data_IF_663786960841
#
_entry.id   IF_663786960841
#
_cell.length_a   1.000
_cell.length_b   1.000
_cell.length_c   1.000
_cell.angle_alpha   90.00
_cell.angle_beta   90.00
_cell.angle_gamma   90.00
#
_symmetry.space_group_name_H-M   'P 1'
#
loop_
_entity.id
_entity.type
_entity.pdbx_description
1 polymer ?
#
# COMPACT_ATOMS: atom_id res chain seq x y z
N UNK A 1 -6.49 17.09 3.86
CA UNK A 1 -6.20 16.80 5.58
C UNK A 1 -5.59 15.31 6.33
N UNK A 2 -4.52 15.94 7.96
CA UNK A 2 -4.64 14.29 8.18
C UNK A 2 -6.03 14.40 9.14
N UNK A 3 -6.64 13.25 9.18
CA UNK A 3 -7.53 12.97 9.80
C UNK A 3 -6.90 13.31 11.30
N UNK A 4 -6.87 14.16 12.48
CA UNK A 4 -6.25 14.90 13.10
C UNK A 4 -7.54 13.76 14.28
N UNK A 5 -6.98 12.63 14.55
CA UNK A 5 -7.63 11.34 14.87
C UNK A 5 -6.83 11.69 16.38
N UNK A 6 -8.06 12.22 17.38
CA UNK A 6 -7.63 12.14 18.93
C UNK A 6 -6.99 10.82 19.54
N UNK A 7 -6.38 10.90 20.80
CA UNK A 7 -5.69 9.77 21.60
C UNK A 7 -6.82 9.14 21.55
N UNK A 8 -7.94 9.54 22.09
CA UNK A 8 -9.12 8.58 22.75
C UNK A 8 -10.20 8.00 21.57
N UNK A 9 -9.78 8.78 20.18
CA UNK A 9 -10.46 7.72 19.30
C UNK A 9 -9.04 6.84 18.83
N UNK A 10 -7.76 7.23 18.47
CA UNK A 10 -7.08 5.93 18.20
C UNK A 10 -7.27 4.76 19.44
N UNK A 11 -7.16 4.89 20.31
CA UNK A 11 -7.76 3.76 21.65
C UNK A 11 -9.15 3.02 21.51
N UNK A 12 -10.07 3.92 20.93
CA UNK A 12 -11.27 2.91 20.30
C UNK A 12 -11.28 2.65 18.64
N UNK A 13 -9.97 2.70 18.27
CA UNK A 13 -10.37 2.63 16.65
C UNK A 13 -9.56 1.27 16.79
N UNK A 14 -9.98 -0.05 16.18
CA UNK A 14 -9.20 -1.36 15.87
C UNK A 14 -8.20 -1.69 14.78
N UNK A 15 -7.06 -1.43 14.71
CA UNK A 15 -6.37 -1.29 13.76
C UNK A 15 -6.27 -2.34 12.89
N UNK A 16 -5.95 -2.89 11.75
CA UNK A 16 -5.68 -3.90 11.06
C UNK A 16 -4.84 -5.08 11.70
N UNK A 17 -3.73 -4.62 12.13
CA UNK A 17 -3.41 -5.58 13.53
C UNK A 17 -4.08 -6.37 14.36
N UNK A 18 -4.88 -5.86 14.83
CA UNK A 18 -6.06 -6.00 15.84
C UNK A 18 -7.27 -7.03 15.31
N UNK A 19 -7.40 -6.71 13.80
CA UNK A 19 -8.73 -7.15 13.35
C UNK A 19 -8.47 -8.74 12.92
N UNK A 20 -6.92 -8.39 12.34
CA UNK A 20 -6.55 -9.76 12.38
C UNK A 20 -6.32 -10.71 13.38
N UNK A 21 -5.89 -10.44 14.47
CA UNK A 21 -6.03 -10.77 15.92
C UNK A 21 -7.41 -11.21 16.51
N UNK A 22 -8.31 -10.65 15.76
CA UNK A 22 -9.39 -10.88 16.67
C UNK A 22 -10.32 -12.20 15.77
N UNK A 23 -9.56 -12.57 14.79
CA UNK A 23 -10.28 -13.60 14.21
C UNK A 23 -10.84 -14.93 14.60
N UNK A 24 -11.94 -15.90 13.93
CA UNK A 24 -12.64 -16.77 14.10
C UNK A 24 -11.45 -17.77 14.54
N UNK A 25 -10.95 -18.54 15.57
CA UNK A 25 -9.94 -19.62 15.68
C UNK A 25 -10.24 -20.00 14.67
N UNK A 26 -11.04 -20.88 14.05
CA UNK A 26 -10.89 -21.55 12.44
C UNK A 26 -10.43 -20.79 11.22
N UNK A 27 -9.91 -19.42 11.56
CA UNK A 27 -9.20 -18.31 10.69
C UNK A 27 -8.24 -17.78 11.32
N UNK A 28 -7.48 -18.52 12.15
CA UNK A 28 -5.95 -17.66 12.61
C UNK A 28 -4.75 -18.32 11.91
N UNK A 29 -3.70 -17.47 11.47
CA UNK A 29 -2.69 -18.13 10.97
C UNK A 29 -1.64 -18.63 11.80
N UNK A 30 -0.81 -19.29 11.43
CA UNK A 30 0.07 -19.83 12.15
C UNK A 30 1.28 -18.90 12.37
N UNK A 31 1.47 -17.76 11.71
CA UNK A 31 2.75 -16.43 11.71
C UNK A 31 1.97 -15.28 11.74
N UNK A 32 2.64 -14.39 12.95
CA UNK A 32 1.72 -13.09 12.39
C UNK A 32 3.19 -12.46 12.28
N UNK A 33 3.43 -11.33 11.54
CA UNK A 33 4.76 -10.43 11.64
C UNK A 33 3.59 -8.88 11.34
N UNK A 34 4.26 -8.22 12.00
CA UNK A 34 4.28 -6.36 11.91
C UNK A 34 5.01 -5.68 11.98
N UNK A 35 5.45 -5.43 10.66
CA UNK A 35 6.32 -4.63 9.98
C UNK A 35 6.33 -2.79 9.95
N UNK A 36 7.15 -2.26 10.48
CA UNK A 36 7.07 -1.09 10.32
C UNK A 36 8.87 -0.29 10.72
N UNK A 37 9.39 0.79 9.69
CA UNK A 37 10.83 1.06 9.69
C UNK A 37 10.60 2.08 11.00
N UNK A 38 9.32 2.57 11.26
CA UNK A 38 9.40 3.17 12.94
C UNK A 38 9.94 2.76 13.60
N UNK A 39 10.58 2.67 14.48
CA UNK A 39 10.78 1.80 15.73
C UNK A 39 9.80 2.08 16.72
N UNK A 40 9.76 3.64 17.28
CA UNK A 40 8.73 4.13 17.82
C UNK A 40 7.42 3.65 17.70
N UNK A 41 7.09 3.87 16.66
CA UNK A 41 5.51 3.27 16.03
C UNK A 41 5.19 1.92 16.21
N UNK A 42 6.43 0.72 15.97
CA UNK A 42 6.63 -0.41 16.34
C UNK A 42 6.24 -0.49 17.71
N UNK A 43 6.98 0.02 19.07
CA UNK A 43 7.17 -0.42 19.64
C UNK A 43 5.43 0.40 20.35
N UNK A 44 5.03 0.51 20.15
CA UNK A 44 3.15 1.09 20.68
C UNK A 44 2.52 0.13 20.28
N UNK A 45 3.21 -0.28 18.91
CA UNK A 45 2.09 -1.55 18.67
C UNK A 45 1.84 -2.80 19.34
N UNK A 46 3.56 -3.12 19.41
CA UNK A 46 3.65 -3.93 20.15
C UNK A 46 2.90 -4.13 21.89
N UNK A 47 3.27 -3.05 22.34
CA UNK A 47 2.95 -2.69 23.77
C UNK A 47 0.48 -2.91 23.82
N UNK A 48 0.47 -2.10 22.61
CA UNK A 48 -0.51 -2.01 22.11
C UNK A 48 -1.75 -3.66 22.13
N UNK A 49 -0.53 -4.35 21.43
CA UNK A 49 -1.02 -5.86 20.85
C UNK A 49 -0.60 -7.27 21.71
N UNK A 50 0.19 -6.53 23.24
CA UNK A 50 0.32 -7.66 24.40
C UNK A 50 -0.84 -8.43 25.04
N UNK A 51 -1.61 -7.72 25.00
CA UNK A 51 -3.41 -8.54 25.59
C UNK A 51 -3.54 -9.62 24.25
N UNK A 52 -3.39 -9.25 23.15
CA UNK A 52 -3.33 -10.74 22.15
C UNK A 52 -2.59 -11.50 22.24
N UNK A 53 -1.40 -11.33 22.67
CA UNK A 53 -0.32 -12.27 22.42
C UNK A 53 -0.05 -12.96 23.55
N UNK A 54 -1.21 -12.64 25.30
CA UNK A 54 -1.62 -13.14 26.50
C UNK A 54 -2.28 -14.28 25.96
N UNK A 55 -3.54 -14.08 25.09
CA UNK A 55 -4.50 -14.88 24.35
C UNK A 55 -4.02 -16.09 23.09
N UNK A 56 -2.73 -15.63 22.76
CA UNK A 56 -2.69 -16.44 21.31
C UNK A 56 -1.83 -17.29 21.57
N UNK A 57 -1.94 -18.43 21.31
CA UNK A 57 -0.70 -19.49 20.84
C UNK A 57 0.46 -19.77 20.05
N UNK A 58 0.24 -18.34 19.09
CA UNK A 58 1.17 -17.84 18.21
C UNK A 58 1.45 -16.89 18.56
N UNK A 59 3.35 -16.67 18.02
CA UNK A 59 3.80 -15.74 18.31
C UNK A 59 4.16 -14.38 17.37
N UNK A 60 3.64 -13.68 17.98
CA UNK A 60 3.73 -12.08 17.23
C UNK A 60 5.20 -11.98 17.27
N UNK A 61 5.49 -11.67 15.79
CA UNK A 61 6.73 -10.83 15.29
C UNK A 61 6.84 -9.67 15.11
N UNK A 62 7.39 -8.71 15.50
CA UNK A 62 7.45 -7.43 15.35
C UNK A 62 9.17 -7.01 14.35
N UNK A 63 8.83 -6.52 13.15
CA UNK A 63 9.85 -6.49 12.31
C UNK A 63 10.21 -4.88 11.95
N UNK A 64 11.21 -4.46 12.61
CA UNK A 64 11.90 -3.17 12.14
C UNK A 64 12.79 -2.97 10.63
N UNK A 65 11.93 -2.20 9.63
CA UNK A 65 12.99 -1.67 8.84
C UNK A 65 12.45 -1.59 7.68
N UNK A 66 12.49 -1.57 6.62
CA UNK A 66 12.01 -0.80 5.02
C UNK A 66 11.05 -2.54 4.85
N UNK A 67 9.96 -2.31 4.58
CA UNK A 67 8.74 -2.64 4.21
C UNK A 67 9.06 -3.68 3.34
N UNK A 68 9.80 -3.28 2.28
CA UNK A 68 10.13 -3.52 0.37
C UNK A 68 11.03 -4.87 1.38
N UNK A 69 11.95 -4.52 1.84
CA UNK A 69 12.96 -5.83 1.85
C UNK A 69 12.37 -6.65 2.72
N UNK A 70 11.54 -6.83 3.69
CA UNK A 70 10.57 -7.64 4.58
C UNK A 70 9.76 -8.52 3.58
N UNK A 71 9.03 -7.76 2.40
CA UNK A 71 8.27 -8.87 0.94
C UNK A 71 9.17 -9.50 0.68
N UNK A 72 10.40 -8.81 0.07
CA UNK A 72 11.34 -9.99 -0.53
C UNK A 72 11.63 -10.80 0.14
N UNK A 73 12.02 -10.95 1.43
CA UNK A 73 12.45 -12.45 2.22
C UNK A 73 11.25 -12.80 2.27
N UNK A 74 9.76 -12.52 2.34
CA UNK A 74 8.86 -13.13 2.27
C UNK A 74 8.60 -13.88 1.43
N UNK A 75 8.70 -13.08 -0.33
CA UNK A 75 8.37 -13.66 -1.19
C UNK A 75 9.28 -14.72 -1.63
N UNK A 76 11.02 -14.72 -1.00
CA UNK A 76 11.74 -16.00 -1.22
C UNK A 76 11.45 -16.90 -0.14
N UNK A 77 10.87 -16.79 0.58
CA UNK A 77 10.28 -18.18 1.98
C UNK A 77 9.09 -18.51 1.14
N UNK A 78 8.46 -18.22 0.92
CA UNK A 78 6.88 -18.26 -0.09
C UNK A 78 7.19 -19.52 -0.95
N UNK A 79 8.45 -18.92 -2.08
CA UNK A 79 8.60 -19.89 -3.14
C UNK A 79 9.30 -21.40 -2.78
N UNK A 80 10.22 -20.49 -1.72
CA UNK A 80 10.52 -22.18 -1.14
C UNK A 80 9.87 -23.21 -0.43
N UNK A 81 8.71 -22.95 0.30
CA UNK A 81 7.93 -23.63 1.10
C UNK A 81 6.82 -23.52 0.41
N UNK A 82 6.41 -23.86 -0.41
CA UNK A 82 5.22 -24.03 -1.32
C UNK A 82 3.68 -24.28 -0.71
N UNK A 83 3.74 -24.90 0.17
CA UNK A 83 2.88 -25.21 1.44
C UNK A 83 1.98 -23.79 2.02
N UNK A 84 2.73 -22.83 2.10
CA UNK A 84 2.91 -22.19 2.68
C UNK A 84 1.65 -20.92 1.97
N UNK A 85 0.95 -20.27 2.67
CA UNK A 85 -0.04 -18.92 2.32
C UNK A 85 -0.13 -17.99 3.12
N UNK A 86 0.16 -16.76 2.44
CA UNK A 86 0.05 -15.26 2.96
C UNK A 86 -0.53 -14.47 3.10
N UNK A 87 -1.69 -13.48 4.15
CA UNK A 87 -2.38 -12.59 3.92
C UNK A 87 -1.46 -11.39 4.21
N UNK A 88 -1.14 -10.49 3.18
CA UNK A 88 -0.43 -9.24 3.42
C UNK A 88 -1.65 -7.86 3.33
N UNK A 89 -1.30 -7.42 4.26
CA UNK A 89 -1.99 -6.47 4.57
C UNK A 89 -0.80 -4.70 4.49
N UNK A 90 -1.07 -4.04 3.32
CA UNK A 90 -0.23 -2.99 3.09
C UNK A 90 -0.85 -1.64 3.29
N UNK A 91 -0.57 -0.87 4.25
CA UNK A 91 -0.71 0.24 4.16
C UNK A 91 0.75 1.80 4.41
N UNK A 92 1.24 1.63 3.18
CA UNK A 92 1.59 2.84 3.05
C UNK A 92 1.67 3.88 3.08
N UNK A 93 2.69 5.07 4.03
CA UNK A 93 2.53 6.36 3.57
C UNK A 93 2.97 6.63 2.64
N UNK A 94 2.13 7.59 1.38
CA UNK A 94 2.63 7.69 0.13
C UNK A 94 2.95 6.50 -0.71
N UNK A 95 4.01 6.68 -1.84
CA UNK A 95 4.60 5.33 -3.10
C UNK A 95 5.40 4.55 -2.44
N UNK A 96 5.91 4.55 -0.70
CA UNK A 96 7.04 3.74 -0.77
C UNK A 96 7.10 2.46 -0.90
N UNK A 97 6.02 1.70 -1.11
CA UNK A 97 5.69 0.40 -1.83
C UNK A 97 5.95 0.75 -3.08
N UNK A 98 7.12 -0.59 -3.34
CA UNK A 98 7.82 -0.53 -4.61
C UNK A 98 6.97 -1.52 -5.29
N UNK A 99 6.68 -1.53 -6.82
CA UNK A 99 5.99 -2.20 -7.72
C UNK A 99 6.88 -3.72 -7.66
N UNK A 100 8.49 -3.22 -7.82
CA UNK A 100 9.46 -4.68 -7.45
C UNK A 100 9.02 -5.75 -6.42
N UNK A 101 8.39 -5.21 -5.21
CA UNK A 101 8.36 -5.85 -3.97
C UNK A 101 6.98 -7.05 -4.41
N UNK A 102 6.12 -6.11 -4.88
CA UNK A 102 4.63 -6.86 -4.94
C UNK A 102 5.14 -7.60 -6.26
N UNK A 103 5.82 -7.34 -7.41
CA UNK A 103 5.87 -8.45 -8.11
C UNK A 103 6.72 -9.22 -7.74
N UNK A 104 7.42 -9.42 -6.89
CA UNK A 104 8.58 -10.61 -6.79
C UNK A 104 7.37 -11.30 -5.77
N UNK A 105 5.91 -11.54 -5.37
CA UNK A 105 5.35 -12.28 -4.55
C UNK A 105 4.21 -13.16 -5.91
N UNK A 106 4.09 -12.75 -6.83
CA UNK A 106 4.27 -13.41 -8.08
C UNK A 106 4.80 -14.93 -8.33
N UNK A 107 3.33 -15.82 -8.64
CA UNK A 107 3.45 -17.22 -8.40
C UNK A 107 3.62 -17.94 -6.84
N UNK A 108 3.28 -16.87 -6.01
CA UNK A 108 3.42 -17.49 -4.59
C UNK A 108 1.90 -17.41 -4.16
N UNK A 109 1.13 -18.19 -3.10
CA UNK A 109 -0.28 -17.79 -2.57
C UNK A 109 -0.11 -17.26 -1.66
N UNK A 110 -0.35 -15.58 -2.12
CA UNK A 110 -1.12 -14.39 -1.17
C UNK A 110 -1.47 -13.51 -1.94
N UNK A 111 -2.58 -13.39 -0.79
CA UNK A 111 -3.56 -12.47 -1.10
C UNK A 111 -2.89 -11.10 -0.62
N UNK A 112 -3.53 -9.94 -1.66
CA UNK A 112 -2.59 -8.95 -1.32
C UNK A 112 -3.43 -7.79 -1.18
N UNK A 113 -3.80 -7.06 0.19
CA UNK A 113 -4.46 -6.34 0.57
C UNK A 113 -3.66 -4.67 0.50
N UNK A 114 -4.05 -3.88 -0.24
CA UNK A 114 -3.08 -2.32 -0.45
C UNK A 114 -3.93 -1.50 -0.21
N UNK A 115 -3.39 -0.44 0.51
CA UNK A 115 -3.81 1.42 0.51
C UNK A 115 -3.39 1.83 -0.41
N UNK A 116 -3.74 2.13 -2.19
CA UNK A 116 -3.34 3.19 -2.96
C UNK A 116 -3.53 4.67 -2.66
N UNK A 117 -2.39 5.35 -2.69
CA UNK A 117 -2.58 6.66 -1.92
C UNK A 117 -2.75 7.54 -3.27
N UNK A 118 -4.26 7.31 -3.47
CA UNK A 118 -4.00 7.93 -5.21
C UNK A 118 -4.39 9.12 -5.01
N UNK A 119 -5.10 10.20 -3.90
CA UNK A 119 -4.91 11.67 -3.99
C UNK A 119 -3.21 11.78 -4.09
N UNK A 120 -3.00 11.92 -3.30
CA UNK A 120 -1.64 12.18 -3.05
C UNK A 120 -0.62 11.56 -4.18
N UNK A 121 -1.10 10.60 -5.53
CA UNK A 121 -0.12 10.87 -6.46
C UNK A 121 -0.57 11.84 -7.74
N UNK A 122 -1.72 11.91 -7.42
CA UNK A 122 -2.43 12.87 -8.78
C UNK A 122 -1.49 14.68 -8.19
N UNK A 123 -1.58 14.83 -6.63
CA UNK A 123 -1.12 15.85 -6.49
C UNK A 123 1.07 16.17 -6.73
N UNK A 124 1.30 14.50 -6.67
CA UNK A 124 2.94 14.67 -7.34
C UNK A 124 2.63 14.15 -8.77
N UNK A 125 1.75 13.58 -9.48
CA UNK A 125 1.95 13.34 -10.80
C UNK A 125 1.63 14.85 -11.73
N UNK A 126 0.50 15.57 -11.19
CA UNK A 126 0.25 16.66 -12.27
C UNK A 126 0.72 18.26 -11.12
N UNK A 127 2.13 18.66 -12.04
CA UNK A 127 1.89 20.29 -11.72
C UNK A 127 0.29 21.21 -12.18
N UNK A 128 0.75 22.44 -11.90
CA UNK A 128 -0.50 23.28 -11.83
C UNK A 128 -0.53 23.47 -13.49
N UNK A 129 0.11 23.17 -14.84
CA UNK A 129 -0.42 23.16 -15.69
C UNK A 129 -0.92 21.55 -16.15
N UNK A 130 -1.00 20.39 -15.82
CA UNK A 130 -1.52 19.19 -15.46
C UNK A 130 -0.24 18.41 -16.26
N UNK A 131 0.69 18.76 -16.29
CA UNK A 131 2.20 18.06 -16.65
C UNK A 131 2.48 16.56 -15.73
N UNK A 132 2.43 15.69 -16.07
CA UNK A 132 3.43 14.33 -15.79
C UNK A 132 4.92 15.29 -15.01
N UNK A 133 4.85 15.25 -13.63
CA UNK A 133 5.91 15.40 -12.69
C UNK A 133 6.43 14.11 -11.69
N UNK A 134 7.55 14.08 -11.52
CA UNK A 134 8.01 13.50 -10.21
C UNK A 134 8.20 11.94 -10.76
N UNK A 135 8.38 11.93 -11.90
CA UNK A 135 9.04 10.28 -12.43
C UNK A 135 9.83 9.19 -11.42
N UNK A 136 10.83 9.98 -10.80
CA UNK A 136 12.01 8.86 -10.14
C UNK A 136 10.86 8.71 -8.90
N UNK A 137 9.68 9.27 -8.55
CA UNK A 137 8.66 8.40 -7.37
C UNK A 137 7.81 7.59 -8.56
N UNK A 138 7.11 7.76 -9.50
CA UNK A 138 6.23 7.03 -9.89
C UNK A 138 6.59 5.69 -11.01
N UNK A 139 7.88 5.67 -11.13
CA UNK A 139 8.69 4.68 -11.44
C UNK A 139 8.71 3.40 -10.73
N UNK A 140 9.14 3.56 -9.76
CA UNK A 140 9.43 2.32 -8.76
C UNK A 140 7.76 2.05 -8.51
N UNK A 141 6.57 3.23 -8.39
CA UNK A 141 5.40 2.43 -7.75
C UNK A 141 5.16 1.97 -8.73
N UNK A 142 4.75 2.15 -9.46
CA UNK A 142 4.10 1.39 -10.80
C UNK A 142 4.92 0.32 -11.54
N UNK A 143 6.40 0.61 -11.46
CA UNK A 143 6.93 -0.91 -11.80
C UNK A 143 7.38 -0.40 -13.46
N UNK A 144 6.76 0.96 -13.98
CA UNK A 144 6.77 1.30 -15.35
C UNK A 144 8.28 2.33 -15.44
N UNK A 145 9.09 2.04 -16.80
CA UNK A 145 9.57 3.20 -17.27
C UNK A 145 8.70 4.83 -17.55
N UNK A 146 9.41 5.89 -17.79
CA UNK A 146 9.14 7.24 -17.68
C UNK A 146 8.33 7.26 -19.06
N UNK A 147 8.58 6.58 -20.49
CA UNK A 147 8.06 6.47 -21.26
C UNK A 147 6.75 5.82 -21.76
N UNK A 148 7.05 4.43 -21.19
CA UNK A 148 5.43 3.88 -20.56
C UNK A 148 4.33 4.55 -19.78
N UNK A 149 4.94 5.09 -18.61
CA UNK A 149 3.99 5.89 -17.76
C UNK A 149 3.31 7.15 -18.48
N UNK A 150 4.48 7.96 -19.05
CA UNK A 150 3.91 9.20 -20.20
C UNK A 150 2.49 8.90 -21.27
N UNK A 151 3.48 7.36 -21.76
CA UNK A 151 2.11 6.76 -23.01
C UNK A 151 0.77 6.85 -22.47
N UNK A 152 0.36 6.18 -21.17
CA UNK A 152 -0.48 5.84 -20.41
C UNK A 152 -1.37 6.92 -20.28
N UNK A 153 -0.93 7.79 -19.64
CA UNK A 153 -1.37 8.87 -19.63
C UNK A 153 -1.68 10.08 -20.25
N UNK A 154 -1.12 10.20 -21.58
CA UNK A 154 -0.87 11.02 -22.66
C UNK A 154 -1.89 10.84 -23.84
N UNK A 155 -3.00 9.65 -23.59
CA UNK A 155 -3.66 9.60 -24.34
C UNK A 155 -5.30 10.32 -24.80
N UNK A 156 -5.44 11.26 -23.48
CA UNK A 156 -6.23 12.40 -23.79
C UNK A 156 -5.99 13.83 -23.59
N UNK A 157 -4.91 14.33 -24.01
CA UNK A 157 -4.39 15.61 -24.60
C UNK A 157 -5.23 16.27 -25.69
N UNK A 158 -6.61 16.09 -25.69
CA UNK A 158 -7.12 16.63 -27.20
C UNK A 158 -8.07 17.68 -26.62
N UNK A 159 -8.70 17.63 -25.44
CA UNK A 159 -9.58 18.58 -25.11
C UNK A 159 -8.70 19.90 -23.85
N UNK A 160 -8.11 20.01 -24.28
CA UNK A 160 -7.17 21.64 -23.12
C UNK A 160 -8.36 22.55 -24.37
N UNK A 161 -9.55 23.08 -23.23
CA UNK A 161 -10.41 24.06 -23.45
C UNK A 161 -9.78 24.90 -22.34
N UNK A 162 -10.00 26.59 -22.17
CA UNK A 162 -10.11 26.50 -21.26
C UNK A 162 -10.79 26.25 -19.57
N UNK A 163 -10.04 26.00 -18.73
CA UNK A 163 -10.62 25.28 -17.44
C UNK A 163 -11.18 25.99 -16.69
N UNK A 164 -12.70 26.41 -16.24
CA UNK A 164 -13.06 26.29 -15.21
C UNK A 164 -12.54 26.13 -14.05
N UNK A 165 -13.43 26.72 -12.92
CA UNK A 165 -12.91 25.84 -11.45
C UNK A 165 -13.45 24.26 -11.71
N UNK A 166 -14.58 23.93 -12.11
CA UNK A 166 -15.37 22.99 -11.97
C UNK A 166 -14.74 21.70 -12.99
N UNK A 167 -14.25 22.48 -14.11
CA UNK A 167 -13.42 21.79 -15.11
C UNK A 167 -11.81 21.06 -14.49
N UNK A 168 -11.56 21.75 -13.47
CA UNK A 168 -10.37 21.06 -12.68
C UNK A 168 -10.49 20.16 -11.69
N UNK A 169 -11.94 20.03 -10.64
CA UNK A 169 -12.57 19.36 -10.45
C UNK A 169 -12.28 17.91 -11.43
N UNK A 170 -13.16 17.76 -12.66
CA UNK A 170 -13.45 16.42 -13.21
C UNK A 170 -12.07 15.84 -13.71
N UNK A 171 -10.89 16.65 -14.22
CA UNK A 171 -10.09 16.41 -14.38
C UNK A 171 -8.92 15.78 -13.50
N UNK A 172 -9.18 16.40 -12.23
CA UNK A 172 -8.58 15.40 -10.59
C UNK A 172 -8.83 14.27 -11.02
N UNK A 173 -10.50 14.36 -10.74
CA UNK A 173 -11.04 12.82 -10.77
C UNK A 173 -10.70 11.75 -11.57
N UNK A 174 -10.92 12.03 -12.87
CA UNK A 174 -10.40 11.43 -13.82
C UNK A 174 -9.00 10.75 -14.00
N UNK A 175 -8.17 11.36 -13.35
CA UNK A 175 -6.76 11.46 -13.67
C UNK A 175 -6.93 10.24 -11.90
N UNK A 176 -7.38 10.29 -11.03
CA UNK A 176 -7.46 9.22 -9.98
C UNK A 176 -8.32 7.88 -10.30
N UNK A 177 -8.87 7.92 -10.92
CA UNK A 177 -9.39 6.80 -11.72
C UNK A 177 -8.28 6.42 -12.73
N UNK A 178 -7.42 6.63 -13.29
CA UNK A 178 -6.80 5.78 -14.26
C UNK A 178 -5.87 6.02 -13.62
N UNK A 179 -5.14 6.23 -12.35
CA UNK A 179 -4.29 6.24 -11.42
C UNK A 179 -4.30 4.35 -10.67
N UNK A 180 -5.63 4.32 -10.83
CA UNK A 180 -6.55 3.28 -9.89
C UNK A 180 -6.44 2.53 -10.63
N UNK A 181 -6.82 2.00 -12.17
CA UNK A 181 -7.27 1.02 -12.92
C UNK A 181 -5.34 0.70 -13.31
N UNK A 182 -4.72 1.69 -13.40
CA UNK A 182 -3.52 1.58 -13.88
C UNK A 182 -2.81 0.28 -12.44
N UNK A 183 -2.94 1.03 -11.41
CA UNK A 183 -2.65 -0.06 -10.04
C UNK A 183 -3.25 -1.62 -10.29
N UNK A 184 -4.49 -1.49 -10.69
CA UNK A 184 -5.57 -3.16 -10.64
C UNK A 184 -4.89 -3.70 -12.01
N UNK A 185 -4.79 -3.11 -13.54
CA UNK A 185 -4.26 -3.48 -14.60
C UNK A 185 -2.84 -4.49 -13.98
N UNK A 186 -1.85 -3.44 -13.28
CA UNK A 186 -0.57 -4.15 -13.03
C UNK A 186 -0.58 -5.31 -12.14
N UNK A 187 -1.69 -5.20 -11.18
CA UNK A 187 -2.02 -6.61 -10.30
C UNK A 187 -2.47 -7.86 -11.06
N UNK A 188 -3.15 -7.42 -12.17
CA UNK A 188 -3.92 -8.36 -12.97
C UNK A 188 -2.76 -8.90 -14.00
N UNK A 189 -1.38 -8.66 -13.80
CA UNK A 189 -0.53 -9.07 -14.84
C UNK A 189 0.47 -10.46 -14.53
#
# INVERSE_FOLDING_TARGET
>A
EQLMITEAEEKVYKGSAERVLNLPKNAFFDFYYFADKDSGSLSKLEERLSVYQEQSENDLQFCEGDCNLHILELSKTLKRESSYFALLILDPFDMHIKWESIAALKNTRTDIWILVPTVVIVNILLDKSGELRNFHKLQPFFGMTEKEIRSYFSDEEKDAVQLDEKDTIKKIDAQIEKISGLYVDRLKS
#
